data_IF_831950269084
#
_entry.id   IF_831950269084
#
_cell.length_a   1.000
_cell.length_b   1.000
_cell.length_c   1.000
_cell.angle_alpha   90.00
_cell.angle_beta   90.00
_cell.angle_gamma   90.00
#
_symmetry.space_group_name_H-M   'P 1'
#
loop_
_entity.id
_entity.type
_entity.pdbx_description
1 polymer ?
#
# COMPACT_ATOMS: atom_id res chain seq x y z
N UNK A 1 -18.16 -29.71 -67.49
CA UNK A 1 -19.60 -29.51 -66.56
C UNK A 1 -19.04 -28.67 -65.21
N UNK A 2 -19.18 -27.50 -65.22
CA UNK A 2 -18.94 -26.49 -63.64
C UNK A 2 -20.19 -27.19 -62.88
N UNK A 3 -19.75 -27.29 -61.54
CA UNK A 3 -20.99 -26.74 -60.67
C UNK A 3 -20.08 -26.21 -59.54
N UNK A 4 -20.61 -25.25 -59.61
CA UNK A 4 -20.65 -24.44 -58.11
C UNK A 4 -21.66 -24.49 -57.37
N UNK A 5 -21.43 -23.84 -55.75
CA UNK A 5 -22.34 -23.57 -55.26
C UNK A 5 -23.18 -24.59 -54.29
N UNK A 6 -22.95 -24.50 -52.87
CA UNK A 6 -23.65 -23.48 -52.08
C UNK A 6 -22.71 -23.31 -50.72
N UNK A 7 -22.90 -21.80 -50.55
CA UNK A 7 -22.31 -20.78 -49.04
C UNK A 7 -23.49 -20.95 -48.50
N UNK A 8 -23.21 -21.64 -46.85
CA UNK A 8 -24.47 -21.65 -46.19
C UNK A 8 -24.50 -19.93 -45.60
N UNK A 9 -25.69 -19.30 -45.33
CA UNK A 9 -25.88 -17.81 -45.25
C UNK A 9 -25.21 -17.52 -44.40
N UNK A 10 -24.93 -16.04 -44.50
CA UNK A 10 -24.12 -15.00 -43.92
C UNK A 10 -25.36 -14.35 -42.64
N UNK A 11 -25.46 -14.97 -41.42
CA UNK A 11 -26.26 -13.95 -40.30
C UNK A 11 -25.41 -12.40 -39.85
N UNK A 12 -26.33 -11.37 -41.06
CA UNK A 12 -25.54 -10.08 -40.43
C UNK A 12 -25.73 -9.55 -39.08
N UNK A 13 -24.98 -8.83 -38.60
CA UNK A 13 -24.80 -8.40 -36.97
C UNK A 13 -25.65 -7.13 -36.94
N UNK A 14 -26.55 -7.04 -35.82
CA UNK A 14 -27.22 -6.05 -35.56
C UNK A 14 -27.74 -6.57 -33.79
N UNK A 15 -27.81 -5.60 -33.04
CA UNK A 15 -27.73 -4.18 -32.85
C UNK A 15 -26.99 -3.47 -31.81
N UNK A 16 -26.48 -2.72 -31.82
CA UNK A 16 -25.54 -1.72 -31.25
C UNK A 16 -26.53 -1.29 -29.75
N UNK A 17 -25.30 -2.17 -29.08
CA UNK A 17 -25.74 -1.80 -27.61
C UNK A 17 -24.87 -0.75 -27.28
N UNK A 18 -25.44 0.63 -27.47
CA UNK A 18 -25.01 1.72 -26.67
C UNK A 18 -24.16 1.86 -25.23
N UNK A 19 -23.36 1.68 -25.70
CA UNK A 19 -22.23 1.68 -24.02
C UNK A 19 -22.19 3.59 -24.27
N UNK A 20 -23.22 3.69 -22.86
CA UNK A 20 -23.59 5.04 -22.65
C UNK A 20 -21.98 5.03 -21.51
N UNK A 21 -21.27 6.45 -21.45
CA UNK A 21 -20.09 6.64 -21.29
C UNK A 21 -20.69 7.44 -19.73
N UNK A 22 -20.56 6.79 -18.85
CA UNK A 22 -20.81 7.11 -17.11
C UNK A 22 -20.13 8.27 -17.54
N UNK A 23 -20.69 9.48 -17.18
CA UNK A 23 -20.01 10.90 -17.11
C UNK A 23 -20.01 10.95 -15.80
N UNK A 24 -19.14 10.36 -15.24
CA UNK A 24 -18.85 11.14 -14.09
C UNK A 24 -18.06 12.40 -14.17
N UNK A 25 -18.56 13.09 -14.02
CA UNK A 25 -18.31 14.55 -13.61
C UNK A 25 -17.22 14.40 -12.73
N UNK A 26 -15.93 14.41 -12.80
CA UNK A 26 -14.90 14.76 -11.80
C UNK A 26 -14.75 16.71 -11.41
N UNK A 27 -15.53 17.09 -10.85
CA UNK A 27 -15.59 18.55 -10.46
C UNK A 27 -14.56 18.63 -9.97
N UNK A 28 -13.53 18.92 -10.65
CA UNK A 28 -12.29 19.84 -10.78
C UNK A 28 -12.69 21.30 -9.06
N UNK A 29 -12.36 21.67 -8.01
CA UNK A 29 -12.80 22.57 -7.35
C UNK A 29 -13.45 22.06 -6.55
N UNK A 30 -12.79 21.58 -5.29
CA UNK A 30 -13.28 21.85 -3.96
C UNK A 30 -11.87 21.76 -3.08
N UNK A 31 -11.79 22.70 -2.82
CA UNK A 31 -10.31 23.57 -2.11
C UNK A 31 -9.99 22.52 -1.13
N UNK A 32 -8.45 22.34 -1.66
CA UNK A 32 -7.37 21.91 -0.76
C UNK A 32 -7.01 23.42 -0.24
N UNK A 33 -7.84 23.91 0.57
CA UNK A 33 -7.58 25.04 1.71
C UNK A 33 -7.72 24.59 2.80
N UNK A 34 -6.59 23.92 3.20
CA UNK A 34 -6.39 22.82 4.75
C UNK A 34 -5.62 22.54 4.44
N UNK A 35 -3.82 22.59 4.98
CA UNK A 35 -3.26 23.55 6.13
C UNK A 35 -2.73 24.16 5.97
N UNK A 36 -2.38 25.96 6.09
CA UNK A 36 -1.56 26.29 6.53
C UNK A 36 -1.18 26.47 7.78
N UNK A 37 -0.64 25.36 8.33
CA UNK A 37 -0.12 25.10 9.66
C UNK A 37 1.30 25.67 10.06
N UNK A 38 0.92 26.86 10.34
CA UNK A 38 1.83 28.00 11.01
C UNK A 38 3.12 26.73 11.30
N UNK A 39 4.09 26.70 10.22
CA UNK A 39 5.43 26.16 10.84
C UNK A 39 6.27 27.14 11.93
N UNK A 40 5.47 27.10 12.74
CA UNK A 40 6.10 28.40 14.24
C UNK A 40 7.85 27.72 13.99
N UNK A 41 8.33 28.41 13.05
CA UNK A 41 9.96 28.27 13.06
C UNK A 41 9.80 28.91 14.95
N UNK A 42 10.20 27.63 15.98
CA UNK A 42 10.64 27.80 16.83
C UNK A 42 12.04 28.70 16.64
N UNK A 43 12.43 29.79 16.51
CA UNK A 43 13.48 30.63 16.14
C UNK A 43 14.48 30.20 17.55
N UNK A 44 14.70 29.02 18.03
CA UNK A 44 15.82 28.53 18.83
C UNK A 44 17.42 28.98 18.26
N UNK A 45 17.82 30.17 19.02
CA UNK A 45 19.34 30.07 19.27
C UNK A 45 19.91 29.16 19.52
N UNK A 46 20.26 28.07 18.62
CA UNK A 46 21.18 26.66 19.06
C UNK A 46 22.66 27.35 18.55
N UNK A 47 23.14 27.00 19.48
CA UNK A 47 24.48 26.64 18.82
C UNK A 47 24.54 26.15 17.99
N UNK A 48 26.04 26.43 16.80
CA UNK A 48 26.31 25.33 15.76
C UNK A 48 26.10 24.09 15.68
N UNK A 49 26.72 23.35 16.89
CA UNK A 49 26.84 22.00 17.38
C UNK A 49 25.29 21.60 17.44
N UNK A 50 24.46 21.96 18.31
CA UNK A 50 23.00 21.75 18.30
C UNK A 50 22.00 21.82 17.12
N UNK A 51 22.53 22.46 16.34
CA UNK A 51 21.96 22.34 15.28
C UNK A 51 22.11 21.77 14.05
N UNK A 52 23.69 21.51 13.91
CA UNK A 52 24.21 19.75 13.42
C UNK A 52 23.34 18.43 13.85
N UNK A 53 22.98 18.30 15.49
CA UNK A 53 22.48 17.30 15.76
C UNK A 53 20.99 17.20 15.81
N UNK A 54 20.35 18.75 16.12
CA UNK A 54 18.59 18.96 15.40
C UNK A 54 18.12 18.30 14.21
N UNK A 55 19.31 18.74 12.92
CA UNK A 55 18.89 18.44 12.21
C UNK A 55 19.13 17.00 11.55
N UNK A 56 20.05 16.27 12.41
CA UNK A 56 20.13 14.90 11.98
C UNK A 56 19.03 14.22 12.89
N UNK A 57 18.80 14.41 14.02
CA UNK A 57 17.60 13.74 15.10
C UNK A 57 16.27 13.92 14.13
N UNK A 58 15.85 15.27 13.01
CA UNK A 58 14.96 15.52 12.49
C UNK A 58 14.78 14.92 11.18
N UNK A 59 16.23 14.60 10.81
CA UNK A 59 16.08 13.37 9.43
C UNK A 59 16.06 12.32 9.80
N UNK A 60 16.45 11.49 11.13
CA UNK A 60 16.35 10.51 11.00
C UNK A 60 14.59 9.96 11.65
N UNK A 61 13.94 10.82 12.12
CA UNK A 61 12.80 10.93 12.47
C UNK A 61 11.73 10.40 11.01
N UNK A 62 12.30 11.53 10.43
CA UNK A 62 12.02 11.68 8.68
C UNK A 62 11.51 10.44 8.00
N UNK A 63 13.46 9.81 8.42
CA UNK A 63 13.33 8.25 7.60
C UNK A 63 12.28 7.30 8.45
N UNK A 64 12.48 6.88 9.59
CA UNK A 64 11.83 6.11 10.47
C UNK A 64 10.59 6.56 10.20
N UNK A 65 9.63 7.85 10.28
CA UNK A 65 8.19 7.82 9.33
C UNK A 65 8.06 7.19 8.14
N UNK A 66 8.67 6.98 6.85
CA UNK A 66 8.77 6.50 5.81
C UNK A 66 9.39 5.21 5.57
N UNK A 67 10.11 4.74 6.41
CA UNK A 67 10.15 2.78 6.60
C UNK A 67 8.79 2.46 7.06
N UNK A 68 8.30 3.21 8.13
CA UNK A 68 6.54 2.91 8.75
C UNK A 68 5.56 2.70 7.53
N UNK A 69 5.71 3.52 7.10
CA UNK A 69 4.71 3.81 5.83
C UNK A 69 4.90 2.91 4.86
N UNK A 70 6.46 2.65 4.60
CA UNK A 70 6.55 1.24 3.23
C UNK A 70 6.01 0.19 4.23
N UNK A 71 6.42 -0.25 4.77
CA UNK A 71 5.86 -1.57 5.69
C UNK A 71 4.30 -1.63 6.05
N UNK A 72 3.75 -0.70 6.66
CA UNK A 72 2.38 -0.27 6.31
C UNK A 72 1.92 -0.73 4.46
N UNK A 73 2.54 -0.10 3.63
CA UNK A 73 1.80 -0.34 2.09
C UNK A 73 2.07 -1.90 1.86
N UNK A 74 3.07 -2.37 2.31
CA UNK A 74 4.01 -3.72 2.35
C UNK A 74 2.52 -4.95 2.49
N UNK A 75 2.11 -4.22 3.97
CA UNK A 75 1.40 -5.08 4.96
C UNK A 75 0.01 -5.39 4.27
N UNK A 76 -0.63 -4.20 4.04
CA UNK A 76 -1.58 -3.92 3.29
C UNK A 76 -1.65 -4.97 1.66
N UNK A 77 -1.01 -4.80 0.88
CA UNK A 77 -0.75 -5.29 -0.26
C UNK A 77 -0.66 -7.25 -0.11
N UNK A 78 -0.22 -7.50 1.43
CA UNK A 78 0.33 -8.50 1.69
C UNK A 78 -1.14 -9.36 2.11
N UNK A 79 -2.06 -8.50 2.84
CA UNK A 79 -3.13 -8.32 3.14
C UNK A 79 -4.11 -8.90 2.32
N UNK A 80 -4.29 -8.43 1.14
CA UNK A 80 -5.38 -7.74 0.20
C UNK A 80 -4.75 -9.46 -0.55
N UNK A 81 -3.87 -9.65 -1.04
CA UNK A 81 -3.10 -10.77 -1.88
C UNK A 81 -4.06 -12.30 -1.06
N UNK A 82 -3.59 -12.25 0.25
CA UNK A 82 -4.37 -12.96 1.35
C UNK A 82 -5.75 -13.56 1.05
N UNK A 83 -6.40 -12.28 1.11
CA UNK A 83 -8.07 -12.34 0.76
C UNK A 83 -8.41 -13.31 0.04
N UNK A 84 -7.34 -12.33 -1.39
CA UNK A 84 -7.89 -12.84 -2.33
C UNK A 84 -7.95 -14.24 -3.06
N UNK A 85 -6.79 -14.67 -2.29
CA UNK A 85 -6.10 -16.39 -2.33
C UNK A 85 -7.68 -17.19 -1.79
N UNK A 86 -7.81 -16.76 -0.10
CA UNK A 86 -8.74 -17.46 0.31
C UNK A 86 -10.22 -17.03 -0.09
N UNK A 87 -10.32 -16.52 -0.64
CA UNK A 87 -12.21 -16.39 -1.73
C UNK A 87 -11.96 -17.33 -2.67
N UNK A 88 -11.03 -17.09 -3.14
CA UNK A 88 -10.95 -17.90 -4.80
C UNK A 88 -10.87 -19.83 -4.09
N UNK A 89 -9.58 -19.29 -3.16
CA UNK A 89 -10.13 -21.28 -2.48
C UNK A 89 -11.41 -21.47 -2.03
N UNK A 90 -12.03 -20.45 -1.08
CA UNK A 90 -13.98 -20.88 -0.95
C UNK A 90 -14.74 -21.29 -2.35
N UNK A 91 -14.23 -20.48 -3.27
CA UNK A 91 -15.47 -20.48 -4.59
C UNK A 91 -15.33 -21.74 -5.59
N UNK A 92 -13.73 -21.90 -5.06
CA UNK A 92 -12.81 -23.45 -5.83
C UNK A 92 -13.60 -24.91 -5.21
N UNK A 93 -13.73 -24.45 -3.52
CA UNK A 93 -14.30 -25.52 -3.24
C UNK A 93 -15.97 -26.18 -3.47
N UNK A 94 -16.46 -24.94 -3.62
CA UNK A 94 -17.87 -25.12 -4.45
C UNK A 94 -17.84 -26.30 -5.45
N UNK A 95 -16.87 -26.20 -6.23
CA UNK A 95 -16.59 -26.67 -7.70
C UNK A 95 -16.83 -28.18 -7.72
N UNK A 96 -17.33 -28.73 -8.52
CA UNK A 96 -17.04 -30.06 -8.67
C UNK A 96 -15.79 -30.19 -9.77
N UNK A 97 -15.36 -31.20 -9.14
CA UNK A 97 -13.73 -31.52 -9.66
C UNK A 97 -13.75 -31.91 -11.27
N UNK A 98 -14.97 -32.04 -11.92
CA UNK A 98 -14.43 -32.39 -13.06
C UNK A 98 -14.71 -30.93 -14.13
N UNK A 99 -15.16 -30.07 -14.08
CA UNK A 99 -14.88 -28.54 -14.30
C UNK A 99 -13.07 -28.18 -14.84
N UNK A 100 -13.21 -27.99 -16.07
CA UNK A 100 -12.21 -27.44 -16.63
C UNK A 100 -11.60 -26.24 -16.44
N UNK A 101 -10.91 -25.96 -15.32
CA UNK A 101 -10.04 -25.15 -14.56
C UNK A 101 -8.72 -24.41 -15.26
N UNK A 102 -8.55 -22.97 -15.38
CA UNK A 102 -7.32 -22.51 -16.02
C UNK A 102 -6.78 -21.32 -15.51
N UNK A 103 -5.60 -22.12 -15.21
CA UNK A 103 -4.47 -20.20 -14.83
C UNK A 103 -3.97 -20.11 -15.65
N UNK A 104 -3.99 -18.41 -15.14
CA UNK A 104 -3.00 -17.43 -15.87
C UNK A 104 -1.58 -17.59 -15.48
N UNK A 105 -0.84 -17.50 -16.75
CA UNK A 105 0.75 -17.70 -16.95
C UNK A 105 1.18 -16.49 -17.87
N UNK A 106 1.36 -15.36 -17.21
CA UNK A 106 1.40 -13.98 -18.44
C UNK A 106 -0.21 -13.40 -18.87
N UNK A 107 0.46 -14.06 -20.38
CA UNK A 107 -0.75 -13.69 -21.62
C UNK A 107 -1.50 -15.01 -21.35
N UNK A 108 -1.38 -16.10 -21.37
CA UNK A 108 -1.66 -17.81 -21.89
C UNK A 108 -2.12 -18.34 -20.60
N UNK A 109 -3.23 -18.90 -20.89
CA UNK A 109 -4.53 -19.73 -19.75
C UNK A 109 -4.08 -20.85 -20.08
N UNK A 110 -2.83 -21.76 -18.93
CA UNK A 110 -2.53 -23.43 -19.38
C UNK A 110 -4.18 -24.12 -18.72
N UNK A 111 -4.65 -24.98 -19.09
CA UNK A 111 -5.55 -26.30 -18.39
C UNK A 111 -4.87 -26.92 -16.86
N UNK A 112 -5.30 -27.02 -15.82
CA UNK A 112 -4.78 -26.95 -14.65
C UNK A 112 -5.60 -27.94 -14.09
N UNK A 113 -5.87 -29.34 -13.24
CA UNK A 113 -6.75 -29.88 -12.55
C UNK A 113 -6.95 -29.31 -11.06
N UNK A 114 -8.19 -28.53 -10.94
CA UNK A 114 -8.45 -28.25 -9.50
C UNK A 114 -8.41 -28.43 -8.36
N UNK A 115 -7.62 -29.52 -8.20
CA UNK A 115 -6.46 -29.88 -6.76
C UNK A 115 -4.90 -29.72 -6.64
N UNK A 116 -4.48 -29.08 -8.21
CA UNK A 116 -3.31 -28.08 -8.15
C UNK A 116 -3.72 -27.14 -7.90
N UNK A 117 -4.71 -26.65 -8.53
CA UNK A 117 -5.24 -25.10 -8.29
C UNK A 117 -5.04 -24.80 -6.82
N UNK A 118 -6.15 -25.68 -5.76
CA UNK A 118 -6.56 -25.34 -4.32
C UNK A 118 -4.82 -25.91 -3.50
N UNK A 119 -4.36 -26.54 -4.09
CA UNK A 119 -2.38 -26.93 -3.12
C UNK A 119 -1.95 -25.64 -3.69
N UNK A 120 -1.88 -24.63 -4.75
CA UNK A 120 -0.97 -23.47 -5.11
C UNK A 120 -1.59 -22.76 -4.13
N UNK A 121 -2.79 -22.44 -4.46
CA UNK A 121 -3.56 -21.37 -3.34
C UNK A 121 -3.22 -21.48 -2.01
N UNK A 122 -3.32 -22.63 -1.00
CA UNK A 122 -3.18 -23.01 0.09
C UNK A 122 -1.52 -22.56 0.03
N UNK A 123 -0.42 -22.72 -0.44
CA UNK A 123 0.29 -22.71 -0.55
C UNK A 123 1.35 -21.34 -0.49
N UNK A 124 -0.18 -20.64 -1.56
CA UNK A 124 0.19 -18.90 -1.90
C UNK A 124 -0.44 -18.33 -0.44
N UNK A 125 -1.41 -18.73 0.34
CA UNK A 125 -2.05 -18.10 1.35
C UNK A 125 -1.06 -18.86 2.72
N UNK A 126 -0.45 -19.42 2.99
CA UNK A 126 0.71 -19.98 3.98
C UNK A 126 1.76 -19.16 3.39
N UNK A 127 2.49 -18.85 2.57
CA UNK A 127 3.48 -17.51 1.86
C UNK A 127 3.38 -16.16 2.43
N UNK A 128 2.05 -16.15 2.33
CA UNK A 128 0.97 -14.77 2.40
C UNK A 128 1.58 -13.97 4.09
N UNK A 129 0.54 -15.79 4.73
CA UNK A 129 0.69 -15.34 6.12
C UNK A 129 1.81 -15.32 7.01
N UNK A 130 2.90 -15.90 6.85
CA UNK A 130 4.22 -15.74 7.21
C UNK A 130 4.83 -14.37 6.47
N UNK A 131 4.64 -14.20 5.53
CA UNK A 131 5.05 -12.57 5.23
C UNK A 131 4.40 -11.42 6.51
N UNK A 132 3.45 -11.51 6.48
CA UNK A 132 2.39 -10.78 7.10
C UNK A 132 2.92 -10.76 8.86
N UNK A 133 3.24 -11.72 9.21
CA UNK A 133 4.03 -12.22 10.72
C UNK A 133 5.61 -11.30 10.22
N UNK A 134 5.95 -11.62 9.94
CA UNK A 134 7.23 -10.98 9.53
C UNK A 134 7.21 -9.79 9.32
N UNK A 135 6.30 -9.33 8.62
CA UNK A 135 6.06 -7.50 8.21
C UNK A 135 5.62 -6.97 9.77
N UNK A 136 5.01 -7.50 10.88
CA UNK A 136 4.32 -7.11 11.47
C UNK A 136 5.34 -7.26 12.93
N UNK A 137 6.00 -7.97 12.64
CA UNK A 137 6.96 -8.00 14.11
C UNK A 137 8.13 -7.04 13.40
N UNK A 138 8.62 -6.62 11.93
CA UNK A 138 9.57 -5.60 11.35
C UNK A 138 8.53 -4.37 12.35
N UNK A 139 7.60 -4.03 11.46
CA UNK A 139 6.73 -2.88 11.93
C UNK A 139 6.75 -2.55 13.54
N UNK A 140 6.74 -3.37 14.10
CA UNK A 140 6.97 -3.32 15.58
C UNK A 140 8.09 -2.54 16.54
N UNK A 141 8.69 -3.44 15.83
CA UNK A 141 10.09 -3.21 16.22
C UNK A 141 10.43 -1.73 15.69
N UNK A 142 9.89 -1.42 14.32
CA UNK A 142 10.58 0.24 13.53
C UNK A 142 9.56 0.97 14.44
N UNK A 143 8.42 0.83 15.00
CA UNK A 143 7.34 1.59 15.79
C UNK A 143 7.91 1.94 17.20
N UNK A 144 8.53 1.09 17.64
CA UNK A 144 9.38 1.22 19.25
C UNK A 144 10.60 2.21 18.86
N UNK A 145 11.32 2.06 17.74
CA UNK A 145 12.71 2.63 17.52
C UNK A 145 12.03 4.76 17.05
N UNK A 146 10.73 4.62 16.50
CA UNK A 146 10.53 5.66 15.94
C UNK A 146 9.81 6.49 17.04
N UNK A 147 9.42 6.03 18.15
CA UNK A 147 8.95 5.91 19.38
C UNK A 147 9.79 6.83 20.31
N UNK A 148 11.22 5.93 20.53
CA UNK A 148 12.10 6.19 21.31
C UNK A 148 12.86 7.66 20.45
N UNK A 149 13.11 7.68 19.34
CA UNK A 149 13.45 8.70 18.68
C UNK A 149 12.39 10.02 18.53
N UNK A 150 11.30 10.18 18.55
CA UNK A 150 10.79 10.89 18.96
C UNK A 150 10.30 11.65 20.73
N UNK A 151 10.62 10.95 21.70
CA UNK A 151 11.14 10.79 23.45
C UNK A 151 12.32 11.70 23.55
N UNK A 152 13.26 11.30 22.44
CA UNK A 152 14.59 11.37 22.34
C UNK A 152 14.51 13.28 22.11
N UNK A 153 13.84 13.73 20.91
CA UNK A 153 13.62 14.70 19.96
C UNK A 153 13.07 15.62 20.88
N UNK A 154 11.77 15.22 22.13
CA UNK A 154 11.02 16.22 22.54
C UNK A 154 11.88 16.49 23.85
N UNK A 155 13.05 15.49 24.49
CA UNK A 155 13.36 15.93 25.34
C UNK A 155 14.37 17.04 25.12
N UNK A 156 15.05 17.10 23.99
CA UNK A 156 16.09 17.73 23.50
C UNK A 156 15.42 19.03 23.21
N UNK A 157 14.29 19.31 22.46
CA UNK A 157 13.57 20.78 22.60
C UNK A 157 13.11 21.18 24.39
N UNK A 158 12.71 20.44 24.81
CA UNK A 158 12.80 20.74 26.08
C UNK A 158 13.70 21.31 27.27
N UNK A 159 14.85 20.70 27.02
CA UNK A 159 16.13 20.90 27.84
C UNK A 159 16.83 22.88 26.90
N UNK A 160 16.81 22.70 25.46
CA UNK A 160 16.93 24.04 25.30
C UNK A 160 15.81 25.04 25.26
N UNK A 161 14.81 24.61 25.60
CA UNK A 161 13.49 25.75 26.04
C UNK A 161 13.48 26.46 27.23
N UNK A 162 14.33 25.44 28.42
CA UNK A 162 14.43 25.42 29.87
C UNK A 162 15.76 26.74 29.78
N UNK A 163 17.52 25.94 28.76
CA UNK A 163 17.77 27.11 29.24
C UNK A 163 17.57 28.55 27.97
N UNK A 164 17.44 28.61 27.71
CA UNK A 164 16.75 29.96 27.13
C UNK A 164 16.34 30.72 28.25
N UNK A 165 15.22 30.20 29.50
CA UNK A 165 14.41 30.89 30.09
C UNK A 165 15.17 31.22 31.37
N UNK A 166 16.73 30.82 31.64
CA UNK A 166 17.41 30.83 33.15
C UNK A 166 18.04 31.80 32.91
N UNK A 167 18.35 32.88 31.83
CA UNK A 167 19.42 33.92 31.53
C UNK A 167 18.12 35.02 32.41
N UNK A 168 19.08 35.65 33.37
CA UNK A 168 18.56 36.76 34.11
C UNK A 168 19.17 37.51 33.37
N UNK A 169 18.73 38.28 33.45
CA UNK A 169 19.14 40.14 33.13
C UNK A 169 20.22 40.05 34.14
N UNK A 170 21.45 40.37 33.04
CA UNK A 170 22.55 40.65 33.79
C UNK A 170 22.68 42.45 33.56
N UNK A 171 22.95 43.37 34.70
CA UNK A 171 22.68 44.63 34.83
C UNK A 171 23.89 45.14 34.26
#
# INVERSE_FOLDING_TARGET
ARLRGERPPSRSPSPSLLYSPVSHRFSLARACARLAMSQQMVQLELDEKDKESFEEMQTSMGQARQEIAMLDANLRKRTTEKREAELILSELSTMSSETAAYKQVGKMFLQTPIDDLKSFLGTKVERCTKDCETLTEKRSHATQAAEKLQEDFQQFIKEHIYQQQGAPASQ
#
